data_IF_407694797807
#
_entry.id   IF_407694797807
#
_cell.length_a   1.000
_cell.length_b   1.000
_cell.length_c   1.000
_cell.angle_alpha   90.00
_cell.angle_beta   90.00
_cell.angle_gamma   90.00
#
_symmetry.space_group_name_H-M   'P 1'
#
loop_
_entity.id
_entity.type
_entity.pdbx_description
1 polymer ?
#
# COMPACT_ATOMS: atom_id res chain seq x y z
N UNK A 1 -13.83 -24.40 35.82
CA UNK A 1 -12.65 -24.65 36.02
C UNK A 1 -11.68 -24.08 34.06
N UNK A 2 -11.05 -23.60 33.91
CA UNK A 2 -9.86 -23.15 34.64
C UNK A 2 -9.75 -21.42 33.77
N UNK A 3 -9.39 -20.38 34.32
CA UNK A 3 -8.32 -19.19 34.22
C UNK A 3 -7.28 -19.53 34.69
N UNK A 4 -6.29 -18.92 33.50
CA UNK A 4 -4.89 -19.23 33.59
C UNK A 4 -4.16 -18.44 32.94
N UNK A 5 -3.42 -17.40 33.95
CA UNK A 5 -2.98 -15.87 33.27
C UNK A 5 -1.89 -15.99 33.00
N UNK A 6 -1.38 -15.27 32.17
CA UNK A 6 0.44 -14.62 31.85
C UNK A 6 1.55 -15.83 31.63
N UNK A 7 2.26 -15.12 30.71
CA UNK A 7 3.56 -15.16 31.33
C UNK A 7 4.47 -14.30 29.97
N UNK A 8 5.13 -12.89 30.58
CA UNK A 8 6.15 -12.50 29.19
C UNK A 8 7.25 -13.85 29.26
N UNK A 9 7.76 -13.29 27.67
CA UNK A 9 9.16 -13.92 27.85
C UNK A 9 10.32 -12.75 26.95
N UNK A 10 10.73 -12.13 27.77
CA UNK A 10 11.92 -11.38 27.03
C UNK A 10 13.14 -12.14 26.55
N UNK A 11 13.43 -11.98 25.39
CA UNK A 11 14.42 -12.36 24.48
C UNK A 11 15.51 -10.96 24.24
N UNK A 12 16.70 -10.96 25.82
CA UNK A 12 17.68 -10.64 25.71
C UNK A 12 18.91 -11.53 25.19
N UNK A 13 19.07 -11.48 24.14
CA UNK A 13 20.24 -11.72 22.77
C UNK A 13 21.08 -10.53 22.85
N UNK A 14 22.01 -9.86 23.60
CA UNK A 14 23.44 -9.52 22.98
C UNK A 14 24.34 -10.59 22.86
N UNK A 15 24.28 -10.20 21.39
CA UNK A 15 25.58 -10.90 20.82
C UNK A 15 26.46 -9.69 20.58
N UNK A 16 27.69 -9.84 21.23
CA UNK A 16 28.93 -9.56 21.35
C UNK A 16 29.90 -10.09 20.00
N UNK A 17 30.14 -10.04 18.84
CA UNK A 17 31.08 -10.04 18.38
C UNK A 17 32.22 -9.47 18.33
N UNK A 18 33.26 -10.08 19.21
CA UNK A 18 34.52 -8.72 19.10
C UNK A 18 35.07 -9.18 18.30
N UNK A 19 36.44 -7.90 17.72
CA UNK A 19 37.25 -7.96 17.19
C UNK A 19 38.02 -8.73 16.19
N UNK A 20 37.99 -8.11 15.43
CA UNK A 20 39.32 -8.61 14.31
C UNK A 20 40.69 -7.31 15.07
N UNK A 21 41.94 -7.56 14.86
CA UNK A 21 42.81 -6.96 15.48
C UNK A 21 43.44 -6.06 14.24
N UNK A 22 43.92 -4.75 14.66
CA UNK A 22 45.57 -4.05 14.08
C UNK A 22 45.48 -2.74 13.92
N UNK A 23 46.99 -1.91 14.37
CA UNK A 23 46.53 -0.70 14.81
C UNK A 23 46.60 0.48 13.19
N UNK A 24 46.10 0.59 12.53
CA UNK A 24 46.34 1.38 11.08
C UNK A 24 45.45 2.26 11.41
N UNK A 25 45.93 3.93 11.61
CA UNK A 25 45.16 5.12 11.91
C UNK A 25 45.11 5.51 10.43
N UNK A 26 43.91 5.15 9.58
CA UNK A 26 43.38 5.79 8.71
C UNK A 26 41.80 5.80 8.87
N UNK A 27 41.12 7.27 9.12
CA UNK A 27 39.63 7.62 9.14
C UNK A 27 39.07 7.31 7.85
N UNK A 28 38.04 6.48 8.37
CA UNK A 28 37.16 5.94 7.20
C UNK A 28 36.34 7.18 6.82
N UNK A 29 36.57 7.74 6.01
CA UNK A 29 35.19 8.77 5.26
C UNK A 29 33.90 7.61 5.67
N UNK A 30 33.14 9.00 6.70
CA UNK A 30 31.45 8.36 6.57
C UNK A 30 30.97 8.32 5.83
N UNK A 31 31.14 7.46 5.14
CA UNK A 31 29.66 6.54 4.51
C UNK A 31 28.46 6.79 4.95
N UNK A 32 28.12 7.68 4.85
CA UNK A 32 26.33 8.52 5.29
C UNK A 32 25.63 7.16 4.80
N UNK A 33 25.55 6.23 5.43
CA UNK A 33 24.51 4.94 5.41
C UNK A 33 23.08 5.76 5.62
N UNK A 34 22.27 5.64 5.08
CA UNK A 34 21.07 6.59 4.94
C UNK A 34 20.40 5.84 5.82
N UNK A 35 20.21 5.80 7.24
CA UNK A 35 19.28 5.04 8.21
C UNK A 35 18.03 5.22 7.39
N UNK A 36 17.58 3.98 6.88
CA UNK A 36 15.89 4.21 6.61
C UNK A 36 15.36 5.22 7.44
N UNK A 37 14.34 5.86 6.87
CA UNK A 37 13.39 6.50 7.73
C UNK A 37 12.60 5.32 8.06
N UNK A 38 12.22 5.29 9.49
CA UNK A 38 10.94 4.39 9.83
C UNK A 38 9.62 5.15 9.61
N UNK A 39 8.60 4.44 8.10
CA UNK A 39 7.37 5.36 8.46
C UNK A 39 7.27 5.19 9.49
N UNK A 40 6.53 6.46 9.87
CA UNK A 40 5.53 6.38 11.37
C UNK A 40 4.58 6.01 10.98
N UNK A 41 4.35 4.80 11.09
CA UNK A 41 3.13 4.28 11.16
C UNK A 41 1.70 4.55 12.01
N UNK A 42 0.91 5.24 11.55
CA UNK A 42 0.20 5.57 12.92
C UNK A 42 -0.66 4.25 13.79
N UNK A 43 -0.82 4.30 14.73
CA UNK A 43 -1.19 3.34 15.48
C UNK A 43 -2.18 2.85 15.29
N UNK A 44 -2.58 0.92 14.34
CA UNK A 44 -4.01 0.99 14.33
C UNK A 44 -4.31 0.67 12.68
N UNK A 45 -3.27 1.31 11.93
CA UNK A 45 -3.26 1.30 10.52
C UNK A 45 -2.36 0.21 9.86
N UNK A 46 -2.00 -0.45 8.61
CA UNK A 46 -1.69 -1.25 8.12
C UNK A 46 -0.42 -0.35 7.42
N UNK A 47 1.26 -0.76 6.61
CA UNK A 47 1.87 -0.20 6.30
C UNK A 47 1.59 -0.62 5.02
N UNK A 48 2.20 0.31 4.05
CA UNK A 48 2.05 0.74 2.64
C UNK A 48 1.90 -0.25 2.31
N UNK A 49 3.27 -1.40 2.22
CA UNK A 49 3.39 -2.49 1.99
C UNK A 49 2.63 -3.11 2.23
N UNK A 50 1.51 -3.60 3.28
CA UNK A 50 0.15 -4.21 3.19
C UNK A 50 -0.93 -3.91 2.54
N UNK A 51 -0.51 -2.34 1.77
CA UNK A 51 -2.05 -1.78 1.38
C UNK A 51 -1.68 -2.31 -0.17
N UNK A 52 -0.17 -2.15 -0.51
CA UNK A 52 0.05 -2.61 -1.95
C UNK A 52 -0.30 -3.68 -2.00
N UNK A 53 0.15 -5.27 -1.21
CA UNK A 53 -0.11 -6.39 -1.24
C UNK A 53 -1.92 -6.48 -1.35
N UNK A 54 -2.62 -6.27 -0.40
CA UNK A 54 -4.42 -5.59 -0.77
C UNK A 54 -4.47 -4.97 -1.72
N UNK A 55 -3.92 -4.58 -2.84
CA UNK A 55 -4.49 -3.64 -4.01
C UNK A 55 -3.96 -4.91 -5.00
N UNK A 56 -2.99 -5.39 -5.10
CA UNK A 56 -2.36 -6.09 -6.37
C UNK A 56 -2.47 -7.71 -6.40
N UNK A 57 -2.53 -8.17 -5.18
CA UNK A 57 -2.80 -9.81 -4.94
C UNK A 57 -4.47 -10.02 -4.93
N UNK A 58 -4.54 -11.18 -5.88
CA UNK A 58 -5.30 -12.03 -6.27
C UNK A 58 -5.58 -11.85 -8.03
N UNK A 59 -4.70 -11.70 -8.45
CA UNK A 59 -4.66 -12.01 -10.02
C UNK A 59 -5.56 -11.56 -10.71
N UNK A 60 -6.72 -12.17 -11.88
CA UNK A 60 -8.02 -11.43 -12.17
C UNK A 60 -8.71 -10.91 -11.19
N UNK A 61 -9.09 -11.35 -10.13
CA UNK A 61 -9.78 -10.28 -9.24
C UNK A 61 -8.76 -9.53 -7.94
N UNK A 62 -7.43 -9.53 -8.22
CA UNK A 62 -7.20 -8.12 -7.58
C UNK A 62 -8.00 -6.69 -7.82
N UNK A 63 -7.73 -5.59 -6.89
CA UNK A 63 -7.76 -4.58 -6.63
C UNK A 63 -7.71 -3.98 -8.48
N UNK A 64 -6.21 -4.02 -8.61
CA UNK A 64 -5.36 -3.49 -9.43
C UNK A 64 -6.48 -3.97 -10.75
N UNK A 65 -6.54 -5.43 -11.15
CA UNK A 65 -6.93 -5.96 -12.17
C UNK A 65 -8.18 -4.82 -12.90
N UNK A 66 -9.24 -5.12 -11.81
CA UNK A 66 -10.42 -4.32 -11.77
C UNK A 66 -10.47 -2.76 -11.71
N UNK A 67 -9.72 -2.37 -11.41
CA UNK A 67 -9.16 -0.96 -11.54
C UNK A 67 -8.69 -0.86 -13.03
N UNK A 68 -7.95 -1.84 -13.48
CA UNK A 68 -7.30 -1.10 -15.23
C UNK A 68 -8.38 -1.85 -16.33
N UNK A 69 -8.97 -2.47 -16.03
CA UNK A 69 -10.11 -3.54 -16.81
C UNK A 69 -11.42 -2.19 -17.04
N UNK A 70 -11.71 -1.79 -15.76
CA UNK A 70 -12.89 -0.78 -16.05
C UNK A 70 -12.25 0.90 -15.84
N UNK A 71 -11.62 1.12 -15.93
CA UNK A 71 -11.11 2.65 -16.23
C UNK A 71 -11.56 3.22 -16.92
N UNK A 72 -11.87 2.87 -18.03
CA UNK A 72 -12.64 3.24 -19.97
C UNK A 72 -14.20 3.54 -18.74
N UNK A 73 -14.40 2.73 -18.35
CA UNK A 73 -16.05 2.54 -18.07
C UNK A 73 -16.19 4.16 -17.07
N UNK A 74 -15.12 5.05 -16.66
CA UNK A 74 -15.51 5.79 -15.63
C UNK A 74 -15.63 7.36 -16.51
N UNK A 75 -15.44 7.42 -17.56
CA UNK A 75 -15.78 8.23 -18.46
C UNK A 75 -17.52 8.81 -19.20
N UNK A 76 -18.10 7.74 -18.58
CA UNK A 76 -19.47 8.19 -18.90
C UNK A 76 -20.16 7.72 -17.41
N UNK A 77 -21.53 8.30 -17.00
CA UNK A 77 -22.12 7.32 -16.09
C UNK A 77 -22.43 6.07 -16.32
N UNK A 78 -22.29 5.57 -14.78
CA UNK A 78 -22.69 4.40 -14.99
C UNK A 78 -23.82 3.75 -15.29
N UNK A 79 -24.12 2.52 -15.93
CA UNK A 79 -25.19 1.61 -16.52
C UNK A 79 -25.14 0.40 -15.55
N UNK A 80 -26.59 0.17 -16.01
CA UNK A 80 -27.00 -1.00 -15.50
C UNK A 80 -26.13 -2.01 -16.08
N UNK A 81 -25.04 -2.24 -16.32
CA UNK A 81 -24.16 -3.42 -17.43
C UNK A 81 -22.95 -3.54 -16.56
N UNK A 82 -22.48 -1.79 -16.13
CA UNK A 82 -21.40 -1.99 -15.65
C UNK A 82 -21.39 -1.55 -14.49
N UNK A 83 -22.28 -1.22 -13.71
CA UNK A 83 -22.56 0.00 -12.47
C UNK A 83 -22.15 -1.32 -11.09
N UNK A 84 -22.22 -2.25 -11.07
CA UNK A 84 -21.76 -3.47 -10.64
C UNK A 84 -20.32 -3.49 -10.17
N UNK A 85 -19.63 -3.91 -11.30
CA UNK A 85 -18.20 -3.56 -11.34
C UNK A 85 -17.81 -2.32 -10.90
N UNK A 86 -17.99 -1.48 -11.41
CA UNK A 86 -17.14 0.14 -10.72
C UNK A 86 -17.94 0.17 -9.38
N UNK A 87 -19.08 -0.20 -8.67
CA UNK A 87 -19.33 -0.66 -7.07
C UNK A 87 -18.19 -1.35 -6.59
N UNK A 88 -18.38 -2.79 -6.84
CA UNK A 88 -17.24 -3.38 -6.35
C UNK A 88 -15.76 -2.93 -6.20
N UNK A 89 -15.34 -1.90 -7.33
CA UNK A 89 -13.84 -1.21 -7.15
C UNK A 89 -14.04 -0.37 -6.03
N UNK A 90 -14.41 0.23 -6.03
CA UNK A 90 -15.36 1.61 -4.91
C UNK A 90 -14.99 0.91 -3.97
N UNK A 91 -16.06 -0.43 -3.23
CA UNK A 91 -16.04 -0.84 -2.28
C UNK A 91 -14.90 -1.79 -1.50
N UNK A 92 -14.15 -2.37 -2.72
CA UNK A 92 -12.76 -3.05 -2.16
C UNK A 92 -11.67 -1.74 -1.92
N UNK A 93 -11.90 -0.82 -2.67
CA UNK A 93 -10.84 0.56 -2.08
C UNK A 93 -11.30 0.98 -0.83
N UNK A 94 -12.75 0.95 -0.70
CA UNK A 94 -12.90 1.24 0.57
C UNK A 94 -12.62 0.83 1.93
N UNK A 95 -12.34 -0.69 1.56
CA UNK A 95 -11.76 -1.57 2.64
C UNK A 95 -10.62 -1.73 3.11
N UNK A 96 -9.51 -1.03 1.70
CA UNK A 96 -8.06 -0.75 2.26
C UNK A 96 -8.20 0.35 2.85
N UNK A 97 -8.96 1.42 2.61
CA UNK A 97 -8.87 2.79 3.14
C UNK A 97 -8.76 2.59 4.65
N UNK A 98 -9.99 1.81 4.74
CA UNK A 98 -10.28 1.71 6.49
C UNK A 98 -8.82 1.25 7.25
N UNK A 99 -7.95 1.05 6.84
CA UNK A 99 -6.87 0.14 7.58
C UNK A 99 -5.35 1.13 6.65
N UNK A 100 -5.50 1.60 5.39
CA UNK A 100 -4.22 2.34 5.10
C UNK A 100 -4.01 3.37 5.68
N UNK A 101 -2.18 3.24 5.96
CA UNK A 101 -1.49 4.45 6.32
C UNK A 101 -2.17 5.68 5.84
N UNK A 102 -1.69 6.85 6.25
CA UNK A 102 -2.33 8.20 5.42
C UNK A 102 -1.84 8.33 4.08
N UNK A 103 -0.52 8.04 3.63
CA UNK A 103 0.08 8.16 2.59
C UNK A 103 -1.10 7.23 1.41
N UNK A 104 -0.89 5.94 1.68
CA UNK A 104 -1.20 5.13 0.52
C UNK A 104 -2.73 5.08 0.33
N UNK A 105 -3.53 5.77 1.80
CA UNK A 105 -4.81 5.72 2.01
C UNK A 105 -5.22 7.10 1.33
N UNK A 106 -4.12 7.94 0.89
CA UNK A 106 -3.98 9.80 -0.04
C UNK A 106 -4.79 9.20 -1.48
N UNK A 107 -3.29 8.19 -1.56
CA UNK A 107 -3.46 7.57 -3.17
C UNK A 107 -4.45 6.74 -3.36
N UNK A 108 -5.33 6.00 -2.92
CA UNK A 108 -6.23 5.26 -2.70
C UNK A 108 -7.65 6.00 -3.10
N UNK A 109 -7.70 6.88 -2.34
CA UNK A 109 -8.71 8.05 -2.69
C UNK A 109 -8.73 8.80 -4.02
N UNK A 110 -7.75 9.16 -4.41
CA UNK A 110 -7.79 9.25 -5.60
C UNK A 110 -7.97 8.08 -6.92
N UNK A 111 -7.50 6.97 -6.78
CA UNK A 111 -8.10 6.18 -7.55
C UNK A 111 -9.46 5.80 -7.42
N UNK A 112 -10.10 5.63 -6.29
CA UNK A 112 -11.40 5.23 -6.34
C UNK A 112 -12.29 6.70 -6.42
N UNK A 113 -12.08 8.13 -6.80
CA UNK A 113 -12.91 9.14 -6.44
C UNK A 113 -13.67 8.71 -7.92
N UNK A 114 -13.18 8.85 -9.36
CA UNK A 114 -13.66 8.79 -10.22
C UNK A 114 -14.57 7.43 -10.72
N UNK A 115 -14.62 6.22 -9.68
CA UNK A 115 -15.61 5.27 -9.91
C UNK A 115 -16.59 6.02 -9.28
N UNK A 116 -16.59 6.45 -8.13
CA UNK A 116 -17.51 7.04 -7.25
C UNK A 116 -18.56 8.48 -8.00
N UNK A 117 -17.56 9.05 -8.68
CA UNK A 117 -18.05 10.13 -9.53
C UNK A 117 -19.09 9.19 -11.00
N UNK A 118 -18.82 8.49 -11.20
CA UNK A 118 -19.32 7.43 -12.56
C UNK A 118 -20.65 7.10 -11.81
N UNK A 119 -20.50 5.99 -11.04
CA UNK A 119 -21.68 5.63 -9.63
C UNK A 119 -23.01 6.55 -9.24
N UNK A 120 -22.68 7.59 -9.15
CA UNK A 120 -23.19 8.99 -8.56
C UNK A 120 -24.07 9.95 -10.09
N UNK A 121 -23.89 8.97 -11.25
CA UNK A 121 -24.40 9.63 -12.26
C UNK A 121 -23.35 10.98 -13.10
N UNK A 122 -21.74 11.29 -12.83
CA UNK A 122 -21.47 11.74 -13.61
C UNK A 122 -20.39 11.28 -14.31
N UNK A 123 -18.96 12.24 -14.89
CA UNK A 123 -17.83 11.34 -15.85
C UNK A 123 -16.96 11.67 -15.34
N UNK A 124 -15.68 11.02 -15.25
CA UNK A 124 -14.31 11.48 -15.24
C UNK A 124 -13.57 11.49 -16.26
N UNK A 125 -12.86 11.34 -15.85
CA UNK A 125 -11.21 11.67 -17.00
C UNK A 125 -10.54 10.12 -17.20
N UNK A 126 -10.74 8.89 -17.24
CA UNK A 126 -9.77 7.97 -17.33
C UNK A 126 -8.34 7.75 -16.86
N UNK A 127 -7.57 8.62 -17.59
CA UNK A 127 -6.38 9.47 -17.28
C UNK A 127 -6.26 9.62 -16.15
N UNK A 128 -6.96 10.28 -15.33
CA UNK A 128 -7.08 10.32 -13.73
C UNK A 128 -6.94 9.58 -12.71
N UNK A 129 -7.51 7.76 -13.05
CA UNK A 129 -7.60 6.51 -12.90
C UNK A 129 -5.75 6.41 -12.74
N UNK A 130 -5.48 6.51 -14.35
CA UNK A 130 -4.56 5.89 -14.39
C UNK A 130 -2.90 6.54 -13.91
N UNK A 131 -3.50 7.82 -13.71
CA UNK A 131 -2.28 8.72 -13.20
C UNK A 131 -2.17 8.16 -12.02
N UNK A 132 -3.60 8.21 -11.02
CA UNK A 132 -3.27 7.63 -9.47
C UNK A 132 -2.82 6.45 -9.35
N UNK A 133 -3.19 5.20 -10.76
CA UNK A 133 -2.63 4.06 -10.28
C UNK A 133 -1.16 3.75 -10.07
N UNK A 134 -0.40 4.80 -10.93
CA UNK A 134 0.51 4.78 -11.48
C UNK A 134 1.79 5.40 -10.24
N UNK A 135 1.00 6.50 -9.14
CA UNK A 135 1.40 7.09 -8.42
C UNK A 135 1.63 5.42 -7.30
N UNK A 136 0.51 5.13 -7.05
CA UNK A 136 0.62 3.72 -5.99
C UNK A 136 1.09 2.63 -6.51
N UNK A 137 1.47 2.53 -7.67
CA UNK A 137 3.01 1.17 -8.46
C UNK A 137 4.07 2.30 -7.88
N UNK A 138 4.76 3.33 -8.35
CA UNK A 138 6.21 3.93 -7.70
C UNK A 138 6.16 4.01 -5.94
N UNK A 139 4.83 4.17 -5.03
CA UNK A 139 4.62 3.76 -3.95
C UNK A 139 5.36 2.56 -3.37
N UNK A 140 4.04 1.61 -4.26
CA UNK A 140 4.45 0.18 -3.75
C UNK A 140 6.21 -0.32 -4.19
N UNK A 141 6.76 0.00 -5.13
CA UNK A 141 7.89 0.07 -5.37
C UNK A 141 9.14 0.36 -4.54
N UNK A 142 8.92 1.72 -4.01
CA UNK A 142 9.79 2.11 -2.91
C UNK A 142 9.91 1.34 -1.94
N UNK A 143 8.75 0.79 -1.46
CA UNK A 143 8.09 -0.20 -0.04
C UNK A 143 8.90 -1.72 -0.40
N UNK A 144 9.49 -1.69 -1.40
CA UNK A 144 9.99 -3.28 -1.70
C UNK A 144 9.11 -3.83 -2.32
N UNK A 145 8.14 -3.76 -2.33
CA UNK A 145 6.94 -4.51 -3.40
C UNK A 145 7.03 -4.82 -4.57
N UNK A 146 6.88 -5.92 -5.17
CA UNK A 146 7.08 -5.98 -6.81
C UNK A 146 5.74 -6.28 -7.47
N UNK A 147 5.57 -4.90 -8.24
CA UNK A 147 4.57 -4.58 -9.14
C UNK A 147 4.35 -5.85 -10.28
N UNK A 148 2.82 -6.70 -10.16
CA UNK A 148 3.00 -7.45 -11.53
C UNK A 148 2.43 -6.17 -12.78
N UNK A 149 2.91 -6.99 -14.02
CA UNK A 149 2.84 -6.01 -15.08
C UNK A 149 1.53 -6.22 -15.88
#
# INVERSE_FOLDING_TARGET
>A
MRTLVAATAALSAAFLLAACAGPDTVEPAAETSATPEASTQSEGTVDALTTCRGYYDGEDLSIHARVTRWTPAVAEPATEENGAELAIIRDRIDAQLRWADDEPAAILRTVQAPFVTAIEGGSAEPADVESAATALAVLCGETGYTVPE
#
